data_IF_624587211495
#
_entry.id   IF_624587211495
#
_cell.length_a   1.000
_cell.length_b   1.000
_cell.length_c   1.000
_cell.angle_alpha   90.00
_cell.angle_beta   90.00
_cell.angle_gamma   90.00
#
_symmetry.space_group_name_H-M   'P 1'
#
loop_
_entity.id
_entity.type
_entity.pdbx_description
1 polymer ?
#
# COMPACT_ATOMS: atom_id res chain seq x y z
N UNK A 1 -24.63 23.73 19.78
CA UNK A 1 -24.29 23.41 18.09
C UNK A 1 -22.89 24.08 18.22
N UNK A 2 -21.81 23.30 17.97
CA UNK A 2 -20.48 24.14 17.62
C UNK A 2 -20.16 24.07 16.45
N UNK A 3 -19.67 24.68 15.92
CA UNK A 3 -19.17 24.47 14.09
C UNK A 3 -17.71 24.38 15.02
N UNK A 4 -16.79 23.74 14.44
CA UNK A 4 -15.36 23.30 14.45
C UNK A 4 -15.12 24.14 13.59
N UNK A 5 -14.02 25.41 13.57
CA UNK A 5 -13.54 25.77 12.63
C UNK A 5 -11.93 24.65 12.60
N UNK A 6 -12.03 24.20 11.22
CA UNK A 6 -11.03 23.46 10.66
C UNK A 6 -10.03 24.36 10.27
N UNK A 7 -9.36 25.25 11.03
CA UNK A 7 -7.60 25.55 9.99
C UNK A 7 -7.61 24.90 9.17
N UNK A 8 -7.17 25.66 7.95
CA UNK A 8 -6.50 25.02 6.84
C UNK A 8 -4.98 24.99 7.52
N UNK A 9 -4.40 23.39 7.51
CA UNK A 9 -3.10 22.96 8.04
C UNK A 9 -2.10 23.88 6.82
N UNK A 10 -0.84 23.87 6.97
CA UNK A 10 0.18 25.20 6.32
C UNK A 10 0.23 24.13 4.73
N UNK A 11 0.10 25.57 3.56
CA UNK A 11 -0.40 24.91 1.75
C UNK A 11 0.74 24.01 2.21
N UNK A 12 0.79 22.89 1.81
CA UNK A 12 1.87 22.09 1.06
C UNK A 12 2.51 22.69 -0.03
N UNK A 13 3.94 23.13 0.02
CA UNK A 13 4.68 23.28 -1.06
C UNK A 13 4.38 22.72 -2.22
N UNK A 14 3.76 23.74 -3.64
CA UNK A 14 3.48 23.19 -4.42
C UNK A 14 4.58 21.86 -5.09
N UNK A 15 3.77 20.40 -4.84
CA UNK A 15 4.56 19.22 -4.84
C UNK A 15 4.62 18.94 -6.14
N UNK A 16 5.73 18.98 -6.73
CA UNK A 16 6.28 18.61 -8.10
C UNK A 16 5.78 17.28 -7.92
N UNK A 17 4.78 16.62 -8.97
CA UNK A 17 4.28 15.21 -8.81
C UNK A 17 5.38 14.29 -9.30
N UNK A 18 5.73 13.26 -9.05
CA UNK A 18 6.77 12.76 -9.59
C UNK A 18 6.18 12.09 -11.18
N UNK A 19 7.78 11.81 -11.76
CA UNK A 19 7.31 11.13 -13.16
C UNK A 19 6.23 10.35 -13.32
N UNK A 20 6.42 9.17 -12.52
CA UNK A 20 5.57 8.92 -12.44
C UNK A 20 3.91 8.69 -12.05
N UNK A 21 3.59 9.74 -10.85
CA UNK A 21 2.56 10.35 -10.48
C UNK A 21 1.82 11.45 -11.79
N UNK A 22 2.65 12.35 -12.51
CA UNK A 22 2.37 12.91 -13.78
C UNK A 22 1.61 11.78 -15.03
N UNK A 23 2.45 10.81 -15.00
CA UNK A 23 2.40 9.98 -16.38
C UNK A 23 0.89 9.50 -15.72
N UNK A 24 0.78 8.91 -14.80
CA UNK A 24 -0.79 8.12 -14.30
C UNK A 24 -1.52 9.13 -14.39
N UNK A 25 -1.53 10.58 -14.04
CA UNK A 25 -2.52 11.58 -14.41
C UNK A 25 -2.76 11.70 -15.53
N UNK A 26 -1.82 11.90 -16.90
CA UNK A 26 -2.25 11.78 -18.38
C UNK A 26 -2.93 11.20 -18.43
N UNK A 27 -2.29 9.64 -18.13
CA UNK A 27 -3.07 8.62 -19.03
C UNK A 27 -4.71 8.74 -18.23
N UNK A 28 -5.19 8.76 -17.45
CA UNK A 28 -6.87 9.26 -16.77
C UNK A 28 -7.17 10.30 -17.28
N UNK A 29 -6.41 11.25 -17.38
CA UNK A 29 -6.86 12.63 -18.60
C UNK A 29 -7.88 12.21 -20.06
N UNK A 30 -6.40 11.16 -20.19
CA UNK A 30 -6.69 10.40 -21.85
C UNK A 30 -7.71 9.48 -21.81
N UNK A 31 -7.71 8.82 -20.49
CA UNK A 31 -8.93 7.80 -20.41
C UNK A 31 -10.32 8.35 -19.94
N UNK A 32 -10.63 9.72 -19.96
CA UNK A 32 -12.02 9.99 -19.34
C UNK A 32 -12.60 9.88 -20.99
N UNK A 33 -12.10 10.02 -21.73
CA UNK A 33 -12.38 10.02 -23.24
C UNK A 33 -13.11 8.99 -23.80
N UNK A 34 -11.96 7.45 -23.35
CA UNK A 34 -12.70 6.65 -23.81
C UNK A 34 -14.06 5.75 -23.27
N UNK A 35 -14.63 5.08 -23.81
CA UNK A 35 -15.69 3.75 -23.35
C UNK A 35 -14.80 3.00 -23.10
N UNK A 36 -15.29 2.22 -21.85
CA UNK A 36 -15.02 1.27 -20.94
C UNK A 36 -15.06 -0.30 -22.19
N UNK A 37 -14.10 -0.46 -22.46
CA UNK A 37 -14.02 -2.00 -23.10
C UNK A 37 -14.26 -3.30 -21.74
N UNK A 38 -15.72 -3.23 -21.99
CA UNK A 38 -16.29 -4.82 -20.80
C UNK A 38 -16.40 -6.21 -21.56
N UNK A 39 -15.16 -5.94 -22.86
CA UNK A 39 -15.24 -7.58 -23.32
C UNK A 39 -14.68 -8.56 -22.38
N UNK A 40 -14.84 -9.75 -23.05
CA UNK A 40 -14.28 -10.68 -22.11
C UNK A 40 -12.43 -10.73 -21.84
N UNK A 41 -12.22 -11.47 -20.65
CA UNK A 41 -11.23 -11.38 -20.06
C UNK A 41 -10.31 -12.15 -20.69
N UNK A 42 -9.36 -11.81 -21.75
CA UNK A 42 -8.52 -12.86 -22.00
C UNK A 42 -7.18 -12.95 -21.09
N UNK A 43 -7.06 -14.28 -21.05
CA UNK A 43 -5.90 -14.69 -20.34
C UNK A 43 -4.69 -14.88 -21.08
N UNK A 44 -3.74 -13.96 -20.76
CA UNK A 44 -2.63 -13.31 -21.68
C UNK A 44 -1.30 -13.83 -21.02
N UNK A 45 -0.42 -14.47 -20.89
CA UNK A 45 0.98 -15.04 -20.81
C UNK A 45 1.10 -13.55 -20.16
N UNK A 46 1.70 -13.90 -18.36
CA UNK A 46 2.37 -12.47 -17.75
C UNK A 46 3.54 -11.83 -18.40
N UNK A 47 3.25 -10.46 -18.11
CA UNK A 47 4.69 -10.03 -19.09
C UNK A 47 5.59 -9.45 -17.88
N UNK A 48 6.74 -9.55 -18.47
CA UNK A 48 7.81 -8.92 -17.64
C UNK A 48 7.40 -7.84 -16.42
N UNK A 49 6.68 -6.50 -17.35
CA UNK A 49 6.46 -5.92 -15.62
C UNK A 49 5.05 -5.71 -16.16
N UNK A 50 4.49 -6.41 -14.96
CA UNK A 50 2.77 -6.08 -14.67
C UNK A 50 2.52 -5.35 -14.51
N UNK A 51 1.32 -4.74 -14.76
CA UNK A 51 1.00 -3.59 -15.28
C UNK A 51 0.20 -3.32 -13.80
N UNK A 52 -0.05 -1.71 -12.61
CA UNK A 52 -0.78 -2.03 -11.55
C UNK A 52 -2.64 -1.86 -12.23
N UNK A 53 -3.03 -2.36 -11.35
CA UNK A 53 -4.66 -2.11 -11.67
C UNK A 53 -5.11 -0.57 -11.51
N UNK A 54 -6.28 -0.35 -12.20
CA UNK A 54 -7.09 0.91 -11.67
C UNK A 54 -7.12 1.36 -10.13
N UNK A 55 -7.17 0.34 -9.38
CA UNK A 55 -7.31 0.68 -7.91
C UNK A 55 -5.55 0.73 -7.33
N UNK A 56 -4.93 0.08 -8.22
CA UNK A 56 -3.64 0.25 -7.16
C UNK A 56 -2.83 1.81 -8.03
N UNK A 57 -3.10 1.74 -9.37
CA UNK A 57 -2.62 2.91 -9.46
C UNK A 57 -3.05 4.48 -8.94
N UNK A 58 -4.95 4.02 -8.62
CA UNK A 58 -5.44 5.38 -7.75
C UNK A 58 -4.92 5.33 -6.80
N UNK A 59 -4.60 4.16 -5.88
CA UNK A 59 -3.58 4.47 -4.66
C UNK A 59 -1.90 5.07 -4.68
N UNK A 60 -1.55 4.22 -5.48
CA UNK A 60 -0.06 5.05 -6.19
C UNK A 60 -0.14 6.48 -6.23
N UNK A 61 -1.08 6.33 -7.45
CA UNK A 61 -0.93 8.57 -7.37
C UNK A 61 -0.61 9.10 -5.90
N UNK A 62 -2.29 8.56 -4.72
CA UNK A 62 -2.22 8.91 -3.88
C UNK A 62 -1.23 9.56 -2.69
N UNK A 63 -0.58 8.17 -3.01
CA UNK A 63 0.37 7.95 -1.91
C UNK A 63 1.80 8.86 -2.16
N UNK A 64 2.15 9.23 -4.12
CA UNK A 64 3.25 9.77 -4.26
C UNK A 64 2.60 11.21 -4.19
N UNK A 65 1.25 12.11 -3.99
CA UNK A 65 0.77 12.68 -3.79
C UNK A 65 0.75 13.92 -2.24
N UNK A 66 0.88 12.77 -1.31
CA UNK A 66 1.20 12.96 0.30
C UNK A 66 2.02 11.72 0.59
N UNK A 67 3.23 11.62 0.59
CA UNK A 67 3.82 10.37 0.62
C UNK A 67 4.44 10.46 2.55
N UNK A 68 4.06 9.14 2.56
CA UNK A 68 4.47 8.76 4.49
C UNK A 68 2.76 9.07 4.84
N UNK A 69 1.62 10.32 4.71
CA UNK A 69 0.33 9.68 4.54
C UNK A 69 -0.24 8.22 5.27
N UNK A 70 -0.70 7.95 6.52
CA UNK A 70 -1.01 7.12 6.73
C UNK A 70 -2.73 6.57 6.07
N UNK A 71 -3.82 7.59 5.57
CA UNK A 71 -4.88 8.12 5.10
C UNK A 71 -5.24 6.30 4.37
N UNK A 72 -4.51 5.68 3.73
CA UNK A 72 -4.89 4.44 3.21
C UNK A 72 -3.98 3.36 3.56
N UNK A 73 -3.44 3.41 4.89
CA UNK A 73 -2.99 1.85 5.86
C UNK A 73 -4.63 2.07 6.17
N UNK A 74 -4.47 0.20 6.62
CA UNK A 74 -5.77 -0.35 6.75
C UNK A 74 -4.89 -0.83 8.18
N UNK A 75 -4.74 -0.49 9.41
CA UNK A 75 -4.45 -0.92 10.38
C UNK A 75 -5.52 -2.36 10.82
N UNK A 76 -4.69 -3.51 11.04
CA UNK A 76 -5.52 -4.58 11.79
C UNK A 76 -4.67 -5.30 13.09
N UNK A 77 -5.88 -5.69 14.09
CA UNK A 77 -5.15 -5.90 15.31
C UNK A 77 -6.58 -7.44 16.13
N UNK A 78 -5.34 -8.26 16.82
CA UNK A 78 -6.38 -9.41 17.61
C UNK A 78 -6.03 -9.26 18.22
N UNK A 79 -6.40 -10.11 19.41
CA UNK A 79 -6.39 -10.42 20.60
C UNK A 79 -6.58 -12.10 21.10
N UNK A 80 -5.57 -12.76 21.15
CA UNK A 80 -5.35 -14.24 21.82
C UNK A 80 -5.41 -14.31 22.82
N UNK A 81 -6.03 -14.93 23.65
CA UNK A 81 -5.96 -15.51 24.96
C UNK A 81 -5.45 -16.65 25.23
N UNK A 82 -4.53 -16.85 26.06
CA UNK A 82 -4.06 -18.05 26.55
C UNK A 82 -2.41 -18.23 25.91
N UNK A 83 -1.81 -19.46 25.95
CA UNK A 83 -0.74 -20.23 25.53
C UNK A 83 -0.51 -19.52 23.85
N UNK A 84 0.11 -18.59 23.74
CA UNK A 84 0.28 -18.51 21.79
C UNK A 84 1.46 -19.13 21.22
N UNK A 85 1.75 -20.26 19.98
CA UNK A 85 2.86 -21.13 19.85
C UNK A 85 3.34 -19.96 18.98
N UNK A 86 3.76 -19.58 19.26
CA UNK A 86 4.91 -18.01 18.20
C UNK A 86 5.72 -19.09 16.95
N UNK A 87 5.96 -20.32 17.33
CA UNK A 87 6.77 -20.87 15.97
C UNK A 87 5.66 -21.17 15.17
N UNK A 88 4.42 -21.76 15.49
CA UNK A 88 3.16 -21.88 14.63
C UNK A 88 2.54 -20.51 13.93
N UNK A 89 2.53 -19.65 14.87
CA UNK A 89 1.93 -18.76 14.30
C UNK A 89 2.96 -18.27 12.63
N UNK A 90 4.35 -17.86 13.17
CA UNK A 90 5.37 -17.96 12.10
C UNK A 90 5.09 -18.39 10.88
N UNK A 91 5.22 -19.88 11.22
CA UNK A 91 4.83 -21.22 10.06
C UNK A 91 3.43 -20.38 9.00
N UNK A 92 2.66 -20.48 9.83
CA UNK A 92 1.29 -19.90 9.21
C UNK A 92 1.33 -18.46 8.13
N UNK A 93 1.99 -17.78 8.91
CA UNK A 93 2.18 -16.45 8.17
C UNK A 93 3.01 -16.48 6.86
N UNK A 94 3.94 -17.59 7.20
CA UNK A 94 4.84 -17.75 5.96
C UNK A 94 4.06 -18.31 5.07
N UNK A 95 3.83 -19.62 5.55
CA UNK A 95 2.70 -20.47 4.10
C UNK A 95 1.76 -19.01 3.58
N UNK A 96 0.71 -18.69 4.15
CA UNK A 96 0.54 -17.24 3.60
C UNK A 96 1.16 -16.28 3.03
N UNK A 97 2.24 -15.99 3.18
CA UNK A 97 2.69 -14.79 2.05
C UNK A 97 3.03 -15.85 1.24
N UNK A 98 3.35 -16.97 1.35
CA UNK A 98 4.14 -17.60 0.19
C UNK A 98 3.02 -18.01 -1.00
N UNK A 99 1.70 -18.54 -0.57
CA UNK A 99 1.01 -19.10 -1.24
C UNK A 99 0.15 -17.37 -1.68
N UNK A 100 -0.10 -15.78 -1.55
CA UNK A 100 -0.91 -15.04 -1.95
C UNK A 100 0.39 -14.28 -2.35
N UNK A 101 0.37 -14.45 -3.87
CA UNK A 101 1.58 -12.85 -4.87
C UNK A 101 1.29 -11.87 -4.26
N UNK A 102 -0.08 -10.85 -3.75
CA UNK A 102 -0.47 -9.82 -3.66
C UNK A 102 0.11 -9.15 -2.16
N UNK A 103 0.66 -10.26 -1.32
CA UNK A 103 1.13 -9.92 -0.11
C UNK A 103 2.74 -9.71 -0.34
N UNK A 104 2.66 -10.00 -1.42
CA UNK A 104 4.67 -10.10 -2.06
C UNK A 104 4.77 -8.85 -2.84
N UNK A 105 4.13 -7.96 -3.21
CA UNK A 105 3.84 -6.84 -4.47
C UNK A 105 4.46 -5.67 -3.86
N UNK A 106 5.13 -5.30 -4.83
CA UNK A 106 6.11 -3.89 -4.55
C UNK A 106 5.98 -3.35 -6.07
N UNK A 107 5.92 -1.63 -5.52
CA UNK A 107 5.55 -0.82 -7.03
C UNK A 107 6.69 -0.50 -7.73
N UNK A 108 8.05 -0.49 -7.74
CA UNK A 108 9.08 0.28 -8.16
C UNK A 108 8.61 0.49 -9.68
N UNK A 109 9.11 1.86 -9.86
CA UNK A 109 8.69 2.29 -11.24
C UNK A 109 10.25 2.12 -12.06
N UNK A 110 9.57 1.55 -13.25
CA UNK A 110 10.96 1.98 -14.35
C UNK A 110 10.19 3.02 -16.08
N UNK A 111 10.98 3.89 -16.37
CA UNK A 111 11.14 4.87 -17.37
C UNK A 111 9.40 5.69 -16.68
N UNK A 112 9.25 6.21 -15.70
CA UNK A 112 8.43 6.56 -15.22
C UNK A 112 6.92 6.43 -15.13
N UNK A 113 6.92 4.81 -15.16
CA UNK A 113 5.90 3.79 -15.27
C UNK A 113 5.70 3.19 -13.31
N UNK A 114 4.95 3.45 -12.96
CA UNK A 114 4.83 1.82 -11.56
C UNK A 114 4.36 0.55 -12.83
N UNK A 115 5.00 -0.32 -12.24
CA UNK A 115 4.90 -1.43 -12.12
C UNK A 115 4.84 -2.92 -10.83
N UNK A 116 4.32 -3.85 -11.49
CA UNK A 116 4.51 -5.04 -9.98
C UNK A 116 4.88 -5.81 -10.27
N UNK A 117 5.69 -5.49 -8.94
CA UNK A 117 6.74 -6.55 -9.19
C UNK A 117 6.73 -7.95 -7.73
N UNK A 118 6.65 -8.77 -8.11
CA UNK A 118 6.16 -9.96 -6.91
C UNK A 118 7.41 -10.07 -6.61
N UNK A 119 7.96 -9.83 -5.14
CA UNK A 119 8.86 -10.78 -4.53
C UNK A 119 8.99 -11.88 -4.24
N UNK A 120 9.96 -12.71 -4.48
CA UNK A 120 10.22 -14.59 -4.08
C UNK A 120 9.35 -14.34 -2.80
N UNK A 121 8.77 -15.29 -2.25
CA UNK A 121 8.55 -16.12 -1.05
C UNK A 121 9.53 -15.74 0.09
N UNK A 122 9.39 -15.51 1.22
CA UNK A 122 10.89 -15.05 2.24
C UNK A 122 9.97 -15.87 3.48
N UNK A 123 10.66 -15.90 4.49
CA UNK A 123 10.03 -16.52 5.53
C UNK A 123 9.54 -14.95 5.99
N UNK A 124 8.43 -15.33 7.16
CA UNK A 124 7.89 -13.90 8.23
C UNK A 124 8.51 -13.50 9.01
N UNK A 125 8.95 -12.62 8.94
CA UNK A 125 9.50 -11.81 9.94
C UNK A 125 8.80 -10.97 10.81
N UNK A 126 8.25 -11.90 12.17
CA UNK A 126 7.63 -11.23 12.81
C UNK A 126 8.25 -10.72 13.72
N UNK A 127 7.87 -9.41 14.51
CA UNK A 127 8.29 -8.65 15.72
C UNK A 127 7.97 -9.15 16.38
N UNK A 128 8.58 -9.36 18.11
CA UNK A 128 8.09 -9.71 19.35
C UNK A 128 8.24 -8.75 20.27
N UNK A 129 7.20 -7.95 20.90
CA UNK A 129 7.62 -6.80 21.82
C UNK A 129 6.80 -7.14 22.67
N UNK A 130 7.75 -7.12 24.09
CA UNK A 130 6.88 -7.23 25.29
C UNK A 130 6.65 -6.03 25.72
N UNK A 131 5.14 -6.07 25.53
CA UNK A 131 3.94 -4.85 26.01
C UNK A 131 3.79 -5.14 27.33
N UNK A 132 4.73 -6.02 28.49
CA UNK A 132 4.06 -5.83 29.51
C UNK A 132 5.16 -4.57 30.77
N UNK A 133 5.95 -4.44 30.35
CA UNK A 133 6.37 -3.04 30.89
C UNK A 133 5.74 -2.10 31.05
N UNK A 134 6.41 -0.83 32.05
CA UNK A 134 5.11 0.34 32.48
C UNK A 134 5.22 0.71 31.00
N UNK A 135 4.53 1.28 30.61
CA UNK A 135 3.79 1.70 29.21
C UNK A 135 4.53 3.18 29.46
N UNK A 136 5.70 2.86 27.90
CA UNK A 136 6.67 4.01 27.55
C UNK A 136 6.03 5.24 27.25
N UNK A 137 5.80 6.24 28.42
CA UNK A 137 5.23 7.57 27.55
C UNK A 137 5.63 7.52 26.13
N UNK A 138 4.35 7.67 25.54
CA UNK A 138 3.85 8.12 23.97
C UNK A 138 5.44 9.24 23.95
N UNK A 139 6.49 8.70 23.40
CA UNK A 139 7.18 9.85 22.20
C UNK A 139 7.10 10.23 20.90
N UNK A 140 5.69 11.31 21.41
CA UNK A 140 5.16 12.08 20.21
C UNK A 140 6.56 13.15 19.98
N UNK A 141 7.45 13.10 19.27
CA UNK A 141 8.35 13.89 19.15
C UNK A 141 9.63 14.19 18.56
N UNK A 142 9.67 13.80 17.20
CA UNK A 142 10.28 13.95 16.14
C UNK A 142 10.08 14.19 14.82
#
# INVERSE_FOLDING_TARGET
MTTSDVRPGPAAPSATLSPAARRLLEQRLRGLTGARDDGPVRISPRPDRIPLSPAQQRLYFLDRLDPGAATYLLPAAWRFTGPLDLPALRAAVTDLTARHEQLRAVFPEHEGLPYQRILPPDPACLDLVDATGPAGADQEGR
#
